data_IF_332398707573
#
_entry.id   IF_332398707573
#
_cell.length_a   1.000
_cell.length_b   1.000
_cell.length_c   1.000
_cell.angle_alpha   90.00
_cell.angle_beta   90.00
_cell.angle_gamma   90.00
#
_symmetry.space_group_name_H-M   'P 1'
#
loop_
_entity.id
_entity.type
_entity.pdbx_description
1 polymer ?
#
# COMPACT_ATOMS: atom_id res chain seq x y z
N UNK A 1 0.85 32.31 -67.13
CA UNK A 1 0.31 31.76 -64.99
C UNK A 1 -0.58 31.08 -65.68
N UNK A 2 -0.96 29.72 -65.06
CA UNK A 2 -1.76 28.89 -64.75
C UNK A 2 -1.62 27.78 -65.92
N UNK A 3 -0.50 26.78 -65.04
CA UNK A 3 -0.83 25.05 -65.55
C UNK A 3 -2.24 24.61 -65.06
N UNK A 4 -3.31 23.75 -65.32
CA UNK A 4 -4.05 22.76 -64.89
C UNK A 4 -3.16 21.65 -64.91
N UNK A 5 -3.17 21.01 -63.21
CA UNK A 5 -2.68 19.62 -62.97
C UNK A 5 -2.89 18.46 -63.95
N UNK A 6 -2.02 17.54 -63.70
CA UNK A 6 -2.26 16.47 -64.28
C UNK A 6 -1.88 15.52 -63.20
N UNK A 7 -2.53 14.29 -63.38
CA UNK A 7 -2.29 13.04 -62.74
C UNK A 7 -3.32 12.35 -61.81
N UNK A 8 -4.21 11.60 -62.44
CA UNK A 8 -4.81 10.66 -61.51
C UNK A 8 -3.82 9.72 -60.94
N UNK A 9 -4.02 9.18 -59.38
CA UNK A 9 -3.26 8.18 -59.18
C UNK A 9 -4.29 7.13 -58.33
N UNK A 10 -4.44 5.96 -59.60
CA UNK A 10 -4.91 4.53 -58.93
C UNK A 10 -4.02 4.38 -57.72
N UNK A 11 -5.34 4.15 -56.64
CA UNK A 11 -5.67 2.87 -56.79
C UNK A 11 -4.86 1.50 -55.85
N UNK A 12 -5.25 1.03 -54.95
CA UNK A 12 -4.26 -0.35 -54.08
C UNK A 12 -3.14 0.30 -53.23
N UNK A 13 -4.38 0.21 -52.35
CA UNK A 13 -3.68 -0.66 -51.25
C UNK A 13 -4.16 -0.75 -50.14
N UNK A 14 -5.35 -1.57 -49.70
CA UNK A 14 -5.84 -1.99 -48.61
C UNK A 14 -5.58 -3.65 -48.33
N UNK A 15 -4.12 -3.54 -48.09
CA UNK A 15 -4.12 -4.64 -47.36
C UNK A 15 -4.71 -5.12 -45.61
N UNK A 16 -6.04 -5.25 -45.24
CA UNK A 16 -6.49 -5.26 -44.27
C UNK A 16 -5.65 -6.40 -43.47
N UNK A 17 -4.43 -6.04 -42.57
CA UNK A 17 -3.84 -6.70 -41.82
C UNK A 17 -5.37 -7.61 -40.77
N UNK A 18 -5.88 -8.82 -41.20
CA UNK A 18 -6.46 -9.90 -40.33
C UNK A 18 -5.78 -10.59 -39.69
N UNK A 19 -4.82 -9.51 -38.38
CA UNK A 19 -4.41 -10.27 -36.96
C UNK A 19 -5.62 -10.61 -36.22
N UNK A 20 -6.28 -11.65 -37.16
CA UNK A 20 -7.25 -12.98 -35.99
C UNK A 20 -6.23 -12.95 -34.62
N UNK A 21 -6.78 -11.64 -33.77
CA UNK A 21 -6.82 -11.93 -32.36
C UNK A 21 -7.50 -13.68 -31.86
N UNK A 22 -6.52 -14.64 -32.41
CA UNK A 22 -6.60 -15.85 -31.27
C UNK A 22 -6.59 -16.15 -29.67
N UNK A 23 -7.15 -14.95 -29.55
CA UNK A 23 -7.62 -15.25 -28.11
C UNK A 23 -7.97 -16.68 -27.80
N UNK A 24 -6.93 -17.37 -27.66
CA UNK A 24 -6.64 -18.65 -27.16
C UNK A 24 -7.34 -18.33 -26.13
N UNK A 25 -9.00 -19.12 -25.67
CA UNK A 25 -9.72 -18.83 -24.94
C UNK A 25 -9.02 -20.26 -23.94
N UNK A 26 -7.96 -19.90 -23.13
CA UNK A 26 -7.56 -20.49 -22.04
C UNK A 26 -8.31 -19.95 -21.05
N UNK A 27 -9.26 -20.68 -20.67
CA UNK A 27 -9.65 -20.74 -19.13
C UNK A 27 -8.66 -21.31 -18.15
N UNK A 28 -8.63 -20.59 -16.82
CA UNK A 28 -8.15 -20.81 -15.82
C UNK A 28 -7.98 -22.92 -15.59
N UNK A 29 -6.53 -23.08 -15.81
CA UNK A 29 -6.50 -24.20 -15.60
C UNK A 29 -6.40 -24.83 -13.98
N UNK A 30 -6.04 -24.12 -13.49
CA UNK A 30 -5.93 -24.25 -12.11
C UNK A 30 -6.85 -22.95 -11.26
N UNK A 31 -7.11 -23.79 -9.82
CA UNK A 31 -7.58 -22.71 -8.68
C UNK A 31 -7.05 -21.32 -8.59
N UNK A 32 -5.32 -21.54 -8.14
CA UNK A 32 -4.48 -20.30 -8.33
C UNK A 32 -4.65 -19.24 -9.74
N UNK A 33 -4.84 -20.05 -11.13
CA UNK A 33 -4.28 -18.73 -11.86
C UNK A 33 -6.58 -18.53 -12.22
N UNK A 34 -7.70 -19.23 -11.54
CA UNK A 34 -8.56 -18.19 -11.36
C UNK A 34 -8.73 -17.37 -10.16
N UNK A 35 -7.96 -17.46 -9.03
CA UNK A 35 -7.36 -16.44 -8.15
C UNK A 35 -6.97 -15.01 -8.98
N UNK A 36 -5.62 -15.46 -9.87
CA UNK A 36 -4.83 -14.41 -10.09
C UNK A 36 -5.20 -13.44 -11.42
N UNK A 37 -6.53 -14.54 -12.21
CA UNK A 37 -7.68 -13.65 -13.50
C UNK A 37 -8.43 -13.27 -12.49
N UNK A 38 -9.51 -13.20 -10.76
CA UNK A 38 -10.75 -12.29 -10.70
C UNK A 38 -9.75 -11.38 -9.96
N UNK A 39 -8.61 -11.78 -8.97
CA UNK A 39 -7.79 -10.73 -8.45
C UNK A 39 -7.25 -9.84 -9.57
N UNK A 40 -7.15 -9.91 -10.83
CA UNK A 40 -6.74 -8.77 -11.71
C UNK A 40 -7.75 -7.80 -12.24
N UNK A 41 -8.81 -7.72 -11.35
CA UNK A 41 -10.50 -7.02 -11.48
C UNK A 41 -10.76 -6.45 -10.23
N UNK A 42 -9.78 -6.66 -9.45
CA UNK A 42 -9.22 -5.49 -8.20
C UNK A 42 -9.07 -4.65 -8.19
N UNK A 43 -9.23 -3.46 -7.73
CA UNK A 43 -7.76 -2.46 -7.67
C UNK A 43 -8.21 -1.52 -6.26
N UNK A 44 -6.93 -1.03 -5.60
CA UNK A 44 -7.26 -0.39 -4.55
C UNK A 44 -6.49 0.86 -4.51
N UNK A 45 -6.86 1.93 -3.96
CA UNK A 45 -6.46 3.66 -4.07
C UNK A 45 -6.14 4.45 -2.69
N UNK A 46 -5.53 5.17 -2.44
CA UNK A 46 -5.07 5.67 -1.42
C UNK A 46 -6.47 7.03 -1.29
N UNK A 47 -7.13 7.42 -0.75
CA UNK A 47 -7.86 8.19 -0.45
C UNK A 47 -7.35 9.64 0.20
N UNK A 48 -6.85 9.18 1.29
CA UNK A 48 -6.16 10.04 2.52
C UNK A 48 -5.16 9.23 3.14
N UNK A 49 -4.51 10.34 4.40
CA UNK A 49 -3.70 9.84 5.55
C UNK A 49 -3.42 10.43 6.65
N UNK A 50 -3.94 10.26 7.68
CA UNK A 50 -3.64 10.97 8.71
C UNK A 50 -1.98 10.30 9.42
N UNK A 51 -1.30 11.08 10.38
CA UNK A 51 0.04 10.65 11.14
C UNK A 51 -0.21 11.45 12.25
N UNK A 52 -0.72 10.38 13.25
CA UNK A 52 -0.28 10.38 14.83
C UNK A 52 0.75 10.04 15.48
N UNK A 53 1.31 10.83 16.10
CA UNK A 53 2.73 10.57 17.33
C UNK A 53 1.95 10.54 18.66
N UNK A 54 2.10 9.12 19.31
CA UNK A 54 2.24 9.14 20.48
C UNK A 54 3.39 8.76 21.19
N UNK A 55 3.31 10.00 22.22
CA UNK A 55 5.04 10.38 23.15
C UNK A 55 4.38 8.81 24.27
N UNK A 56 5.87 7.85 23.93
CA UNK A 56 6.20 6.73 24.36
C UNK A 56 6.66 7.06 26.04
N UNK A 57 5.90 7.07 26.73
CA UNK A 57 5.92 7.14 28.37
C UNK A 57 6.81 6.23 28.28
N UNK A 58 8.12 5.87 28.65
CA UNK A 58 8.76 5.32 29.27
C UNK A 58 7.89 5.01 30.25
N UNK A 59 7.48 3.87 31.10
CA UNK A 59 7.62 3.99 32.25
C UNK A 59 8.43 4.17 33.07
N UNK A 60 9.54 4.60 33.51
CA UNK A 60 10.93 4.97 35.15
C UNK A 60 9.82 3.57 35.65
N UNK A 61 9.99 2.43 35.40
CA UNK A 61 10.24 1.42 36.59
C UNK A 61 11.41 2.22 37.94
N UNK A 62 10.87 2.59 38.43
CA UNK A 62 11.80 3.78 39.63
C UNK A 62 11.51 2.11 40.34
N UNK A 63 12.58 1.49 40.61
CA UNK A 63 12.97 0.75 41.72
C UNK A 63 13.37 1.85 42.95
N UNK A 64 12.67 2.60 43.48
CA UNK A 64 12.95 3.49 44.58
C UNK A 64 13.02 2.82 45.88
N UNK A 65 14.37 2.05 45.71
CA UNK A 65 14.66 1.66 47.25
C UNK A 65 15.31 2.77 48.04
N UNK A 66 14.44 3.22 49.01
CA UNK A 66 13.78 4.00 49.68
C UNK A 66 14.77 3.45 50.77
N UNK A 67 16.26 3.92 50.87
CA UNK A 67 17.18 3.60 52.08
C UNK A 67 17.35 5.13 52.34
N UNK A 68 16.42 5.18 53.78
CA UNK A 68 16.57 6.57 54.58
C UNK A 68 17.54 6.02 55.65
N UNK A 69 18.47 7.44 55.49
CA UNK A 69 19.53 7.57 56.51
C UNK A 69 20.14 9.07 56.76
N UNK A 70 19.58 10.14 57.33
CA UNK A 70 19.90 11.72 56.52
C UNK A 70 21.21 12.08 56.71
N UNK A 71 21.47 12.95 56.73
CA UNK A 71 22.30 14.34 57.45
C UNK A 71 22.00 15.93 56.32
N UNK A 72 22.09 16.54 57.02
CA UNK A 72 22.83 18.13 56.73
C UNK A 72 22.27 18.92 55.60
N UNK A 73 22.00 19.95 55.26
CA UNK A 73 21.48 21.12 54.59
C UNK A 73 22.66 22.03 54.15
N UNK A 74 23.32 21.67 53.20
CA UNK A 74 24.63 22.16 52.24
C UNK A 74 23.70 23.13 50.97
N UNK A 75 24.46 24.29 50.63
CA UNK A 75 23.43 25.06 49.76
C UNK A 75 23.71 24.37 48.29
N UNK A 76 22.64 24.10 47.78
CA UNK A 76 22.46 23.90 46.46
C UNK A 76 22.53 24.58 45.18
N UNK A 77 23.83 24.74 44.87
CA UNK A 77 23.77 25.12 43.32
C UNK A 77 23.07 25.08 42.40
N UNK A 78 22.58 26.40 41.81
CA UNK A 78 21.69 26.07 40.39
C UNK A 78 22.19 25.39 39.49
N UNK A 79 21.11 24.19 39.46
CA UNK A 79 21.77 22.88 38.88
C UNK A 79 21.75 23.27 37.24
N UNK A 80 22.76 22.87 36.50
CA UNK A 80 22.05 23.29 35.17
C UNK A 80 21.11 22.41 34.54
N UNK A 81 20.22 23.42 33.82
CA UNK A 81 19.23 22.53 33.22
C UNK A 81 19.42 21.23 32.76
N UNK A 82 18.89 20.28 32.99
CA UNK A 82 19.16 18.72 32.87
C UNK A 82 19.03 18.77 31.44
N UNK A 83 20.25 17.93 30.85
CA UNK A 83 19.86 17.79 29.34
C UNK A 83 18.66 17.22 29.23
N UNK A 84 17.55 17.69 28.64
CA UNK A 84 16.18 17.17 28.17
C UNK A 84 16.76 16.18 27.15
N UNK A 85 16.83 14.75 27.43
CA UNK A 85 16.80 13.56 26.45
C UNK A 85 15.51 13.90 25.83
N UNK A 86 15.38 13.41 23.75
CA UNK A 86 14.56 13.75 23.02
C UNK A 86 13.47 12.41 23.97
N UNK A 87 12.29 12.85 24.25
CA UNK A 87 11.48 11.72 24.20
C UNK A 87 11.15 11.07 23.09
N UNK A 88 11.34 9.53 23.01
CA UNK A 88 10.91 8.96 22.08
C UNK A 88 9.56 8.97 21.39
N UNK A 89 9.16 9.15 20.25
CA UNK A 89 7.52 9.04 19.71
C UNK A 89 7.62 7.82 18.94
N UNK A 90 6.48 7.21 18.79
CA UNK A 90 6.36 6.06 17.98
C UNK A 90 5.04 6.81 17.50
N UNK A 91 5.18 6.98 16.25
CA UNK A 91 4.29 7.37 14.82
C UNK A 91 3.22 6.22 14.67
N UNK A 92 2.32 6.50 14.39
CA UNK A 92 1.20 6.12 13.58
C UNK A 92 0.57 6.75 12.11
N UNK A 93 0.37 5.86 11.31
CA UNK A 93 -0.40 6.60 10.23
C UNK A 93 -1.38 5.48 9.84
N UNK A 94 -3.15 6.26 9.93
CA UNK A 94 -3.98 5.57 9.55
C UNK A 94 -4.41 5.81 7.97
N UNK A 95 -4.29 4.82 7.57
CA UNK A 95 -4.60 4.94 5.74
C UNK A 95 -5.95 4.43 5.49
N UNK A 96 -6.67 5.54 4.74
CA UNK A 96 -8.05 5.24 4.33
C UNK A 96 -7.51 4.88 2.60
N UNK A 97 -8.11 3.64 2.63
CA UNK A 97 -7.99 2.89 1.24
C UNK A 97 -9.46 2.33 0.79
N UNK A 98 -9.26 2.63 -0.89
CA UNK A 98 -10.79 2.72 -1.31
C UNK A 98 -10.74 1.44 -2.29
N UNK A 99 -10.84 0.18 -1.77
CA UNK A 99 -10.93 -1.06 -2.49
C UNK A 99 -12.57 -1.18 -3.89
N UNK A 100 -12.13 -1.52 -4.80
CA UNK A 100 -13.56 -1.80 -5.79
C UNK A 100 -12.75 -3.06 -6.24
N UNK A 101 -13.90 -3.47 -7.08
CA UNK A 101 -14.14 -4.82 -8.05
C UNK A 101 -14.69 -4.68 -9.06
N UNK A 102 -14.35 -4.82 -10.61
CA UNK A 102 -15.60 -5.20 -11.65
C UNK A 102 -16.05 -6.57 -11.84
N UNK A 103 -16.16 -7.18 -10.97
CA UNK A 103 -16.46 -8.74 -11.44
C UNK A 103 -17.79 -9.39 -10.73
N UNK A 104 -18.24 -10.22 -11.27
CA UNK A 104 -18.87 -10.72 -10.33
C UNK A 104 -18.83 -12.07 -9.62
N UNK A 105 -17.58 -12.81 -9.76
CA UNK A 105 -16.73 -13.76 -8.90
C UNK A 105 -15.93 -12.94 -7.99
N UNK A 106 -16.15 -12.76 -6.61
CA UNK A 106 -15.62 -12.48 -5.55
C UNK A 106 -14.56 -13.08 -4.92
N UNK A 107 -13.76 -12.44 -4.49
CA UNK A 107 -12.74 -13.34 -3.81
C UNK A 107 -12.77 -12.64 -2.20
N UNK A 108 -12.58 -13.76 -1.33
CA UNK A 108 -13.10 -13.85 0.21
C UNK A 108 -11.85 -12.44 0.46
N UNK A 109 -10.79 -12.03 0.24
CA UNK A 109 -10.41 -10.95 0.27
C UNK A 109 -9.52 -10.61 -0.69
N UNK A 110 -8.36 -9.55 -0.09
CA UNK A 110 -7.25 -9.44 -1.63
C UNK A 110 -6.16 -8.55 -0.43
N UNK A 111 -5.13 -8.90 -1.18
CA UNK A 111 -3.59 -8.78 0.01
C UNK A 111 -3.92 -7.12 -0.99
N UNK A 112 -3.14 -6.02 -0.59
CA UNK A 112 -2.97 -5.13 -1.19
C UNK A 112 -1.58 -4.79 -0.45
N UNK A 113 -1.09 -3.84 -1.33
CA UNK A 113 0.91 -3.98 -1.21
C UNK A 113 0.64 -1.85 -0.85
N UNK A 114 1.39 -1.55 -0.21
CA UNK A 114 1.32 -0.37 0.64
C UNK A 114 3.25 -0.32 0.17
N UNK A 115 3.44 0.82 -0.19
CA UNK A 115 4.95 1.20 -0.20
C UNK A 115 4.62 3.09 0.44
N UNK A 116 6.03 2.87 1.18
CA UNK A 116 5.96 4.87 1.43
C UNK A 116 7.60 4.85 0.90
N UNK A 117 7.34 6.22 0.20
CA UNK A 117 8.46 6.83 -0.38
C UNK A 117 8.63 8.31 0.24
N UNK A 118 10.06 8.65 0.03
CA UNK A 118 10.69 9.64 0.29
C UNK A 118 10.39 10.62 -0.68
N UNK A 119 10.37 12.53 -0.29
CA UNK A 119 9.87 12.93 -1.46
C UNK A 119 11.10 12.86 -2.74
N UNK A 120 11.77 12.26 -2.87
CA UNK A 120 12.45 11.64 -4.09
C UNK A 120 12.39 10.86 -4.46
N UNK A 121 10.81 10.30 -4.42
CA UNK A 121 10.51 8.78 -4.79
C UNK A 121 11.06 7.64 -4.54
N UNK A 122 12.09 7.74 -3.55
CA UNK A 122 12.88 6.08 -3.63
C UNK A 122 11.81 5.45 -2.41
N UNK A 123 11.60 4.16 -2.43
CA UNK A 123 10.96 3.29 -1.27
C UNK A 123 11.86 3.38 -0.18
N UNK A 124 11.07 3.73 1.31
CA UNK A 124 11.67 3.50 2.13
C UNK A 124 11.45 2.08 3.10
N UNK A 125 9.83 1.86 2.88
CA UNK A 125 9.19 0.72 3.37
C UNK A 125 7.98 0.04 2.62
N UNK A 126 7.61 -1.18 2.93
CA UNK A 126 6.78 -1.97 1.90
C UNK A 126 5.89 -3.32 3.01
N UNK A 127 4.90 -2.78 3.12
CA UNK A 127 3.83 -3.96 3.88
C UNK A 127 3.02 -4.65 3.03
N UNK A 128 2.25 -6.02 3.07
CA UNK A 128 1.44 -6.51 2.75
C UNK A 128 0.21 -6.45 3.44
N UNK A 129 -0.85 -6.29 3.09
CA UNK A 129 -2.12 -5.79 4.06
C UNK A 129 -3.51 -6.91 3.21
N UNK A 130 -3.93 -7.57 4.14
CA UNK A 130 -5.17 -8.30 3.92
C UNK A 130 -6.51 -7.96 4.39
N UNK A 131 -7.31 -7.04 3.08
CA UNK A 131 -8.13 -6.88 3.34
C UNK A 131 -9.68 -7.83 3.18
N UNK A 132 -10.75 -8.36 3.96
CA UNK A 132 -12.02 -8.96 4.02
C UNK A 132 -12.76 -8.02 2.54
N UNK A 133 -13.19 -8.46 1.39
CA UNK A 133 -13.81 -7.90 0.41
C UNK A 133 -15.28 -9.43 0.11
N UNK A 134 -15.41 -10.04 1.35
CA UNK A 134 -16.61 -10.72 0.95
C UNK A 134 -17.75 -10.50 0.83
N UNK A 135 -18.06 -9.20 1.59
CA UNK A 135 -19.02 -8.10 1.53
C UNK A 135 -19.07 -7.26 0.38
N UNK A 136 -18.26 -7.05 -0.60
CA UNK A 136 -18.08 -5.98 -1.52
C UNK A 136 -18.90 -6.45 -2.74
N UNK A 137 -20.28 -5.64 -3.26
CA UNK A 137 -20.90 -5.86 -4.47
C UNK A 137 -20.26 -5.37 -5.03
N UNK A 138 -20.33 -6.11 -6.74
CA UNK A 138 -19.69 -5.46 -8.10
C UNK A 138 -20.05 -4.31 -8.23
N UNK A 139 -18.67 -3.58 -8.70
CA UNK A 139 -19.05 -2.25 -9.11
C UNK A 139 -18.85 -0.68 -7.80
N UNK A 140 -18.78 -1.38 -6.81
CA UNK A 140 -18.80 -0.52 -5.32
C UNK A 140 -17.62 -0.51 -4.69
N UNK A 141 -17.68 1.24 -4.25
CA UNK A 141 -16.28 1.57 -3.69
C UNK A 141 -16.26 1.09 -2.47
N UNK A 142 -15.73 0.25 -1.77
CA UNK A 142 -15.55 0.47 -0.08
C UNK A 142 -14.50 0.61 0.41
N UNK A 143 -14.74 1.49 1.65
CA UNK A 143 -13.43 2.26 1.69
C UNK A 143 -13.37 1.48 3.55
N UNK A 144 -11.59 1.52 3.62
CA UNK A 144 -11.24 0.62 4.50
C UNK A 144 -10.27 1.54 5.36
N UNK A 145 -10.15 1.93 6.81
CA UNK A 145 -8.87 2.41 7.45
C UNK A 145 -8.05 1.45 7.75
N UNK A 146 -6.67 1.45 7.47
CA UNK A 146 -5.57 0.31 8.08
C UNK A 146 -4.61 1.25 9.16
N UNK A 147 -4.36 0.77 10.00
CA UNK A 147 -3.30 1.62 11.24
C UNK A 147 -1.76 0.67 10.80
N UNK A 148 -0.88 1.50 10.13
CA UNK A 148 0.40 1.09 10.29
C UNK A 148 1.26 1.85 11.47
N UNK A 149 1.75 1.02 12.51
CA UNK A 149 2.38 0.93 13.52
C UNK A 149 3.64 1.27 13.39
N UNK A 150 4.47 2.09 14.16
CA UNK A 150 6.24 2.14 14.47
C UNK A 150 6.54 2.63 12.78
N UNK A 151 5.83 3.51 12.18
CA UNK A 151 6.05 4.20 10.60
C UNK A 151 7.42 5.37 10.90
N UNK A 152 8.58 5.24 10.47
CA UNK A 152 9.40 6.00 10.16
C UNK A 152 8.98 7.03 9.32
N UNK A 153 8.10 8.39 9.57
CA UNK A 153 7.48 8.99 8.85
C UNK A 153 8.11 10.37 8.60
N UNK A 154 8.22 10.74 8.15
CA UNK A 154 8.94 12.33 7.47
C UNK A 154 8.22 13.41 6.85
N UNK A 155 8.39 14.35 6.98
CA UNK A 155 7.15 15.33 6.43
C UNK A 155 7.73 15.17 4.73
N UNK A 156 6.86 14.84 3.89
CA UNK A 156 6.49 14.96 2.47
C UNK A 156 6.85 13.13 1.93
N UNK A 157 7.22 12.54 3.10
CA UNK A 157 6.85 11.21 2.41
C UNK A 157 5.46 10.60 1.93
N UNK A 158 5.29 10.46 0.74
CA UNK A 158 3.85 9.66 0.56
C UNK A 158 3.93 8.45 0.51
N UNK A 159 2.62 7.58 0.48
CA UNK A 159 2.15 6.42 0.52
C UNK A 159 1.31 5.72 -0.71
N UNK A 160 1.41 4.64 -1.35
CA UNK A 160 1.36 4.25 -2.54
C UNK A 160 0.68 3.21 -2.11
N UNK A 161 -0.41 2.76 -3.00
CA UNK A 161 -1.17 1.44 -2.27
C UNK A 161 -1.73 0.97 -3.97
N UNK A 162 -1.51 -0.32 -4.09
CA UNK A 162 -1.84 -1.03 -5.39
C UNK A 162 -2.31 -2.75 -4.65
N UNK A 163 -3.26 -3.25 -5.95
CA UNK A 163 -3.14 -4.67 -5.89
C UNK A 163 -2.25 -5.23 -7.27
N UNK A 164 -1.02 -5.39 -6.68
CA UNK A 164 -0.19 -5.89 -8.03
C UNK A 164 -0.51 -6.67 -8.98
N UNK A 165 -0.33 -6.10 -10.25
CA UNK A 165 -0.75 -7.09 -10.82
C UNK A 165 0.47 -7.19 -12.17
N UNK A 166 0.50 -8.23 -12.77
CA UNK A 166 0.49 -9.69 -12.76
C UNK A 166 1.20 -9.84 -11.21
N UNK A 167 0.86 -10.99 -10.39
CA UNK A 167 1.59 -11.47 -9.32
C UNK A 167 2.59 -12.58 -9.83
N UNK A 168 3.71 -12.87 -9.82
CA UNK A 168 4.51 -13.94 -10.64
C UNK A 168 4.14 -15.70 -10.14
N UNK A 169 3.75 -16.59 -10.18
CA UNK A 169 3.81 -17.74 -9.95
C UNK A 169 4.33 -18.53 -8.62
N UNK A 170 5.95 -17.69 -8.95
CA UNK A 170 6.73 -18.02 -8.04
C UNK A 170 6.50 -17.66 -6.21
N UNK A 171 5.74 -16.21 -6.69
CA UNK A 171 5.46 -15.67 -5.58
C UNK A 171 4.07 -15.78 -4.65
N UNK A 172 3.15 -16.66 -5.47
CA UNK A 172 1.71 -16.61 -5.21
C UNK A 172 1.72 -17.42 -3.69
N UNK A 173 2.64 -18.09 -3.00
CA UNK A 173 2.71 -18.31 -1.62
C UNK A 173 3.07 -17.13 -0.69
N UNK A 174 3.24 -16.00 -1.19
CA UNK A 174 3.38 -14.82 0.07
C UNK A 174 1.59 -14.36 0.19
N UNK A 175 0.76 -14.31 -1.01
CA UNK A 175 -0.33 -14.12 -1.11
C UNK A 175 -1.75 -14.52 -0.52
N UNK A 176 -2.30 -14.07 0.30
CA UNK A 176 -3.37 -14.80 1.61
C UNK A 176 -4.48 -15.48 0.46
N UNK A 177 -4.74 -14.85 -0.44
CA UNK A 177 -5.94 -15.33 -1.62
C UNK A 177 -5.64 -16.56 -2.41
N UNK A 178 -4.09 -16.83 -2.73
CA UNK A 178 -3.55 -17.64 -3.29
C UNK A 178 -3.64 -19.06 -2.19
N UNK A 179 -3.46 -18.98 -0.94
CA UNK A 179 -3.75 -20.31 -0.17
C UNK A 179 -4.64 -20.69 0.44
N UNK A 180 -6.18 -20.15 0.14
CA UNK A 180 -7.47 -20.29 0.11
C UNK A 180 -7.94 -21.56 -0.49
N UNK A 181 -7.56 -22.64 -1.26
CA UNK A 181 -7.39 -22.91 -2.02
C UNK A 181 -7.11 -24.17 -2.40
N UNK A 182 -6.04 -24.27 -1.49
CA UNK A 182 -5.93 -25.99 -1.56
C UNK A 182 -6.34 -26.98 -0.58
#
# INVERSE_FOLDING_TARGET
>A
MRHPRQIFVAGAVVLTLSIGLALVACGPKSHAEKVAQTRALYSARLNGFVVEEEPLVEEVIGEIEASAEGADVEEVALEEPADFEPVAVSQRVLLDILIQHDTYDNLPGITVEISMADPSGQEKDHWRVWFDTSGIPKATVTQFTHILEDVSYEEGDGFYVEVRQPVPEEEWGEYKEFASGS
#
